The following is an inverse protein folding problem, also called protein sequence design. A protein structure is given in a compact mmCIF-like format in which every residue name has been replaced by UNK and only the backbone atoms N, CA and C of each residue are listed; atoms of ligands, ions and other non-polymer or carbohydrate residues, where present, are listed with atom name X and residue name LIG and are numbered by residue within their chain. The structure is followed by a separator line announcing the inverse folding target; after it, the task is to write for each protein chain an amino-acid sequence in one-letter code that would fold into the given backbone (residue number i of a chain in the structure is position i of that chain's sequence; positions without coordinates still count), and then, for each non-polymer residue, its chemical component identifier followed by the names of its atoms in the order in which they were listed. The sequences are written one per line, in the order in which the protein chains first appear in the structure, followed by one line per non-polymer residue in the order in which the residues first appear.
data_IF_235609678591
#
_entry.id   IF_235609678591
#
_cell.length_a   1.000
_cell.length_b   1.000
_cell.length_c   1.000
_cell.angle_alpha   90.00
_cell.angle_beta   90.00
_cell.angle_gamma   90.00
#
_symmetry.space_group_name_H-M   'P 1'
#
loop_
_entity.id
_entity.type
_entity.pdbx_description
1 polymer ?
#
# COMPACT_ATOMS: atom_id res chain seq x y z
N UNK A 1 16.73 2.35 11.49
CA UNK A 1 16.30 2.84 10.24
C UNK A 1 16.61 4.13 9.79
N UNK A 2 17.10 4.92 9.32
CA UNK A 2 17.23 6.53 8.74
C UNK A 2 16.20 6.42 7.34
N UNK A 3 15.05 6.23 7.32
CA UNK A 3 14.12 6.76 6.12
C UNK A 3 14.59 8.10 5.72
N UNK A 4 15.28 8.13 4.29
CA UNK A 4 16.11 9.41 3.98
C UNK A 4 14.69 9.85 2.79
N UNK A 5 14.05 10.50 3.33
CA UNK A 5 12.96 11.11 2.47
C UNK A 5 13.35 12.09 1.35
N UNK A 6 13.19 12.11 0.35
CA UNK A 6 13.38 13.09 -0.82
C UNK A 6 12.28 13.38 -1.11
N UNK A 7 12.38 14.77 -0.95
CA UNK A 7 11.10 15.91 -1.51
C UNK A 7 11.66 16.29 -2.98
N UNK A 8 11.05 15.63 -3.96
CA UNK A 8 11.20 16.32 -5.16
C UNK A 8 10.46 17.21 -5.87
N UNK A 9 10.33 18.72 -5.45
CA UNK A 9 9.36 19.47 -6.30
C UNK A 9 9.23 19.85 -7.43
N UNK A 10 8.80 19.43 -8.55
CA UNK A 10 8.83 19.42 -10.33
C UNK A 10 7.63 21.10 -10.13
N UNK A 11 8.17 21.74 -11.01
CA UNK A 11 7.17 23.17 -11.32
C UNK A 11 7.23 23.19 -12.74
N UNK A 12 6.00 22.46 -12.65
CA UNK A 12 5.32 22.73 -14.19
C UNK A 12 4.19 23.67 -13.88
N UNK A 13 3.53 25.07 -13.90
CA UNK A 13 2.96 26.01 -14.31
C UNK A 13 1.88 25.52 -13.09
N UNK A 14 1.69 26.34 -12.14
CA UNK A 14 0.56 26.34 -11.11
C UNK A 14 0.05 24.68 -10.47
N UNK A 15 0.62 23.39 -10.73
CA UNK A 15 0.73 22.27 -10.26
C UNK A 15 1.94 22.03 -9.32
N UNK A 16 1.89 21.76 -8.21
CA UNK A 16 2.73 21.42 -8.00
C UNK A 16 2.13 19.69 -7.13
N UNK A 17 2.99 18.74 -7.36
CA UNK A 17 3.15 17.75 -7.09
C UNK A 17 4.18 17.81 -6.05
N UNK A 18 4.60 16.44 -4.70
CA UNK A 18 5.13 16.70 -3.88
C UNK A 18 5.83 15.23 -3.78
N UNK A 19 6.86 14.59 -4.06
CA UNK A 19 7.37 13.56 -4.35
C UNK A 19 8.32 13.21 -2.87
N UNK A 20 7.82 11.55 -2.72
CA UNK A 20 8.43 11.33 -1.07
C UNK A 20 9.08 9.85 -1.68
N UNK A 21 10.45 9.97 -1.23
CA UNK A 21 11.24 8.64 -1.94
C UNK A 21 11.53 7.89 -0.53
N UNK A 22 11.21 7.11 -0.19
CA UNK A 22 12.30 5.65 0.60
C UNK A 22 13.03 4.94 -0.22
N UNK A 23 14.14 5.67 0.68
CA UNK A 23 15.62 4.58 0.29
C UNK A 23 15.30 3.44 0.71
N UNK A 24 15.99 1.84 0.63
CA UNK A 24 16.20 1.12 1.38
C UNK A 24 17.78 0.53 0.70
N UNK A 25 18.76 1.32 1.58
CA UNK A 25 19.81 1.49 1.34
C UNK A 25 21.06 -0.34 0.56
N UNK A 26 20.09 -1.59 0.98
CA UNK A 26 20.90 -2.54 0.76
C UNK A 26 20.45 -3.97 -0.37
N UNK A 27 20.61 -4.03 -1.43
CA UNK A 27 20.73 -5.76 -2.17
C UNK A 27 21.01 -6.29 -1.20
N UNK A 28 19.80 -7.37 -0.72
CA UNK A 28 19.70 -8.15 0.41
C UNK A 28 18.70 -8.01 1.33
N UNK A 29 18.48 -6.85 1.69
CA UNK A 29 17.32 -6.07 2.63
C UNK A 29 16.27 -7.10 3.00
N UNK A 30 15.52 -7.72 2.03
CA UNK A 30 14.36 -8.06 1.79
C UNK A 30 14.56 -9.88 2.58
N UNK A 31 15.99 -10.20 2.84
CA UNK A 31 16.25 -11.61 3.17
C UNK A 31 16.70 -11.93 4.62
N UNK A 32 17.13 -10.26 5.27
CA UNK A 32 17.71 -10.31 6.74
C UNK A 32 17.12 -9.61 7.50
N UNK A 33 16.68 -8.97 7.68
CA UNK A 33 15.79 -7.52 8.34
C UNK A 33 14.52 -7.62 8.61
N UNK A 34 13.38 -8.89 8.45
CA UNK A 34 12.21 -8.97 8.85
C UNK A 34 12.46 -10.32 10.09
N UNK A 35 13.24 -10.94 9.65
CA UNK A 35 12.69 -12.46 10.18
C UNK A 35 13.10 -12.63 11.53
N UNK A 36 13.57 -11.81 12.22
CA UNK A 36 13.90 -12.26 13.76
C UNK A 36 13.32 -10.56 14.69
N UNK A 37 13.03 -9.64 13.96
CA UNK A 37 12.48 -8.55 15.30
C UNK A 37 10.71 -8.61 15.50
N UNK A 38 10.27 -8.98 14.18
CA UNK A 38 8.82 -8.50 14.15
C UNK A 38 8.28 -9.79 13.64
N UNK A 39 8.63 -10.96 13.87
CA UNK A 39 7.71 -12.42 13.99
C UNK A 39 7.05 -12.38 14.90
N UNK A 40 5.86 -12.71 15.09
CA UNK A 40 4.89 -13.26 16.27
C UNK A 40 4.67 -14.76 16.06
N UNK A 41 3.32 -14.96 17.52
CA UNK A 41 2.84 -16.34 17.39
C UNK A 41 1.45 -16.24 16.81
N UNK A 42 0.99 -14.65 16.46
CA UNK A 42 -0.40 -14.53 16.23
C UNK A 42 -0.04 -13.49 15.20
N UNK A 43 -1.49 -12.78 15.05
CA UNK A 43 -2.17 -11.58 14.76
C UNK A 43 -1.46 -10.48 15.85
N UNK A 44 -1.94 -10.74 16.39
CA UNK A 44 -1.93 -9.03 17.88
C UNK A 44 0.30 -9.62 18.84
N UNK A 45 0.51 -10.54 18.61
CA UNK A 45 2.17 -10.43 18.96
C UNK A 45 2.98 -9.78 17.40
N UNK A 46 2.52 -9.99 16.28
CA UNK A 46 3.34 -9.78 15.00
C UNK A 46 2.47 -8.17 15.28
N UNK A 47 1.61 -7.67 15.49
CA UNK A 47 1.51 -6.35 15.26
C UNK A 47 1.69 -5.40 16.54
N UNK A 48 1.93 -5.92 17.93
CA UNK A 48 2.97 -5.29 18.97
C UNK A 48 4.48 -5.15 18.56
N UNK A 49 5.12 -5.96 17.85
CA UNK A 49 6.33 -6.45 17.22
C UNK A 49 6.71 -5.09 16.36
N UNK A 50 5.73 -4.99 15.42
CA UNK A 50 5.85 -4.26 14.31
C UNK A 50 5.12 -2.95 15.15
N UNK A 51 4.85 -2.70 16.41
CA UNK A 51 4.63 -0.92 16.78
C UNK A 51 6.18 -0.87 17.67
N UNK A 52 6.72 -1.67 17.86
CA UNK A 52 8.07 -1.39 18.71
C UNK A 52 9.03 -1.01 18.22
N UNK A 53 8.85 -2.18 16.45
CA UNK A 53 9.69 -1.34 15.51
C UNK A 53 9.63 -0.10 14.76
N UNK A 54 8.65 0.47 15.37
CA UNK A 54 7.63 1.61 14.80
C UNK A 54 7.52 1.74 13.10
N UNK A 55 7.35 0.61 13.06
CA UNK A 55 6.38 0.59 11.34
C UNK A 55 5.38 0.47 11.56
N UNK A 56 4.40 0.56 12.56
CA UNK A 56 3.34 1.12 13.02
C UNK A 56 3.58 1.92 14.14
N UNK A 57 2.87 3.26 13.46
CA UNK A 57 2.77 4.49 14.33
C UNK A 57 1.23 5.02 14.79
N UNK A 58 0.18 4.82 13.61
CA UNK A 58 -1.24 5.19 13.63
C UNK A 58 -1.85 4.81 14.50
N UNK A 59 -3.07 4.72 15.19
CA UNK A 59 -3.89 3.60 15.84
C UNK A 59 -4.53 3.30 14.53
N UNK A 60 -4.99 3.51 13.25
CA UNK A 60 -6.09 3.19 12.34
C UNK A 60 -5.50 2.39 11.84
N UNK A 61 -4.00 2.26 11.29
CA UNK A 61 -3.23 1.54 10.92
C UNK A 61 -2.85 0.25 11.81
N UNK A 62 -2.82 0.27 13.01
CA UNK A 62 -2.88 -0.79 14.25
C UNK A 62 -4.09 -1.61 14.06
N UNK A 63 -5.10 -0.91 14.16
CA UNK A 63 -6.45 -1.54 14.12
C UNK A 63 -6.73 -2.12 12.99
N UNK A 64 -6.29 -1.80 11.66
CA UNK A 64 -6.49 -2.68 10.73
C UNK A 64 -6.13 -3.64 10.96
N UNK A 65 -4.89 -3.85 10.77
CA UNK A 65 -3.39 -4.76 11.18
C UNK A 65 -4.55 -6.04 11.54
N UNK A 66 -4.96 -5.29 13.26
CA UNK A 66 -5.19 -6.67 14.30
C UNK A 66 -6.83 -7.10 13.38
N UNK A 67 -7.36 -6.48 12.67
CA UNK A 67 -8.90 -7.20 12.45
C UNK A 67 -8.79 -7.49 11.01
N UNK A 68 -7.89 -7.32 10.61
CA UNK A 68 -7.94 -8.57 9.27
C UNK A 68 -6.47 -9.54 9.19
N UNK A 69 -6.91 -10.54 10.06
CA UNK A 69 -6.03 -11.14 10.18
C UNK A 69 -5.30 -11.57 8.85
N UNK A 70 -4.22 -11.77 8.91
CA UNK A 70 -3.10 -11.85 7.73
C UNK A 70 -2.88 -13.72 7.72
N UNK A 71 -3.49 -14.26 8.38
CA UNK A 71 -3.50 -15.93 8.07
C UNK A 71 -4.69 -15.91 6.94
N UNK A 72 -5.36 -15.55 6.96
CA UNK A 72 -6.96 -15.65 6.39
C UNK A 72 -6.96 -15.28 4.99
N UNK A 73 -5.90 -14.47 4.38
CA UNK A 73 -4.97 -14.15 3.26
C UNK A 73 -3.73 -15.40 2.25
N UNK A 74 -3.84 -16.21 3.33
CA UNK A 74 -2.89 -17.30 2.79
C UNK A 74 -3.48 -18.65 2.01
N UNK A 75 -3.01 -19.24 1.07
CA UNK A 75 -3.74 -20.57 0.84
C UNK A 75 -3.77 -21.94 2.04
N UNK A 76 -4.38 -22.67 2.29
CA UNK A 76 -4.56 -23.79 2.90
C UNK A 76 -3.65 -24.70 3.27
N UNK A 77 -3.12 -24.61 4.56
CA UNK A 77 -2.21 -25.52 4.65
C UNK A 77 -0.59 -24.46 4.68
N UNK A 78 -0.69 -23.13 4.74
CA UNK A 78 0.46 -22.45 4.49
C UNK A 78 0.54 -21.45 5.58
N UNK A 79 -0.66 -21.43 6.28
CA UNK A 79 -0.72 -20.28 7.25
C UNK A 79 0.35 -19.97 8.10
N UNK A 80 0.66 -21.04 8.60
CA UNK A 80 2.08 -21.01 9.77
C UNK A 80 3.40 -19.85 8.83
N UNK A 81 2.86 -19.33 7.65
CA UNK A 81 4.21 -18.33 7.13
C UNK A 81 3.42 -17.14 7.79
N UNK A 82 2.25 -16.99 8.50
CA UNK A 82 1.47 -15.58 8.17
C UNK A 82 2.34 -14.30 9.07
N UNK A 83 2.72 -14.98 10.45
CA UNK A 83 3.04 -13.60 11.10
C UNK A 83 4.49 -13.51 10.99
N UNK A 84 5.46 -14.19 10.32
CA UNK A 84 6.64 -13.61 9.95
C UNK A 84 6.33 -12.62 9.11
N UNK A 85 7.38 -11.47 9.70
CA UNK A 85 7.56 -10.24 8.69
C UNK A 85 8.44 -10.97 7.77
N UNK A 86 8.07 -11.04 6.91
CA UNK A 86 8.82 -11.73 5.57
C UNK A 86 7.96 -11.98 4.34
N UNK A 87 8.19 -12.00 3.36
CA UNK A 87 7.44 -11.45 2.12
C UNK A 87 7.50 -12.78 1.82
N UNK A 88 6.06 -13.56 1.09
CA UNK A 88 5.57 -14.94 0.78
C UNK A 88 4.71 -15.01 -0.37
N UNK A 89 5.53 -16.34 -1.01
CA UNK A 89 5.17 -16.58 -2.61
C UNK A 89 4.97 -18.01 -2.94
N UNK A 90 3.76 -18.14 -3.65
CA UNK A 90 3.29 -19.37 -3.86
C UNK A 90 2.97 -19.88 -5.88
N UNK A 91 3.53 -20.12 -6.64
CA UNK A 91 2.50 -19.54 -7.94
C UNK A 91 2.59 -18.44 -8.40
N UNK A 92 1.35 -17.31 -8.26
CA UNK A 92 1.52 -16.28 -8.69
C UNK A 92 0.98 -15.55 -7.69
N UNK A 93 0.41 -16.33 -6.74
CA UNK A 93 0.19 -15.60 -4.88
C UNK A 93 1.52 -14.76 -4.04
N UNK A 94 1.46 -13.72 -4.67
CA UNK A 94 2.51 -13.29 -3.40
C UNK A 94 1.42 -12.16 -2.52
N UNK A 95 2.17 -12.16 -1.16
CA UNK A 95 2.26 -11.08 -0.20
C UNK A 95 3.27 -10.54 0.48
N UNK A 96 3.55 -8.90 0.32
CA UNK A 96 4.60 -8.21 1.05
C UNK A 96 4.99 -8.84 2.19
N UNK A 97 5.68 -8.47 2.94
CA UNK A 97 6.45 -8.44 4.31
C UNK A 97 5.70 -7.53 5.24
N UNK A 98 5.04 -7.87 6.34
CA UNK A 98 4.21 -7.02 7.02
C UNK A 98 4.35 -5.93 7.49
N UNK A 99 5.89 -5.63 7.87
CA UNK A 99 6.30 -4.31 8.01
C UNK A 99 6.27 -3.32 6.62
N UNK A 100 6.32 -3.80 5.35
CA UNK A 100 6.36 -3.21 4.25
C UNK A 100 4.55 -2.59 4.16
N UNK A 101 3.34 -3.26 4.14
CA UNK A 101 2.19 -3.25 4.04
C UNK A 101 1.62 -2.14 5.57
N UNK A 102 2.51 -2.10 6.59
CA UNK A 102 2.37 -1.11 7.51
C UNK A 102 2.95 0.56 6.81
N UNK A 103 4.10 0.29 6.24
CA UNK A 103 4.49 1.68 5.81
C UNK A 103 3.78 2.32 4.65
N UNK A 104 3.41 1.06 3.93
CA UNK A 104 2.43 1.84 2.81
C UNK A 104 1.09 2.58 2.76
N UNK A 105 0.13 1.55 4.14
CA UNK A 105 -0.40 2.10 5.16
C UNK A 105 -0.46 3.66 5.76
N UNK A 106 0.75 4.03 6.34
CA UNK A 106 1.10 4.80 7.27
C UNK A 106 1.50 6.04 6.04
N UNK A 107 1.69 5.93 5.20
CA UNK A 107 2.51 6.72 4.10
C UNK A 107 1.23 7.27 2.78
N UNK A 108 0.39 6.49 2.77
CA UNK A 108 -1.20 6.97 2.07
C UNK A 108 -1.96 7.91 2.88
N UNK A 109 -1.75 8.06 4.12
CA UNK A 109 -2.36 9.05 5.00
C UNK A 109 -3.81 9.08 4.48
N UNK A 110 -4.64 7.68 4.75
CA UNK A 110 -5.90 7.35 4.20
C UNK A 110 -6.81 8.49 5.48
N UNK A 111 -7.56 8.56 4.43
CA UNK A 111 -8.90 9.18 5.24
C UNK A 111 -10.02 9.12 5.10
N UNK A 112 -11.40 9.27 5.51
CA UNK A 112 -12.97 8.36 5.14
C UNK A 112 -13.20 8.88 3.82
N UNK A 113 -14.02 8.41 3.18
CA UNK A 113 -14.13 8.82 1.77
C UNK A 113 -13.23 8.84 0.23
N UNK A 114 -12.14 9.02 0.30
CA UNK A 114 -11.07 8.60 -0.12
C UNK A 114 -11.27 7.60 -1.49
N UNK A 115 -10.91 7.89 -2.75
CA UNK A 115 -10.45 7.04 -3.53
C UNK A 115 -9.33 5.90 -3.54
N UNK A 116 -9.13 4.57 -3.61
CA UNK A 116 -7.75 4.11 -3.28
C UNK A 116 -7.76 3.03 -5.01
N UNK A 117 -6.92 3.29 -5.75
CA UNK A 117 -6.51 2.25 -6.01
C UNK A 117 -4.83 1.44 -6.16
N UNK A 118 -5.27 -0.13 -6.15
CA UNK A 118 -4.28 -1.06 -6.01
C UNK A 118 -3.59 -1.53 -7.15
N UNK A 119 -2.16 -1.36 -7.90
CA UNK A 119 -1.96 -1.79 -8.86
C UNK A 119 -0.99 -3.32 -8.33
N UNK A 120 -1.55 -4.08 -9.01
CA UNK A 120 -0.69 -5.20 -8.38
C UNK A 120 -1.77 -5.82 -6.35
N UNK A 121 -3.22 -5.94 -6.90
CA UNK A 121 -3.52 -5.79 -5.71
C UNK A 121 -3.78 -7.31 -5.06
N UNK A 122 -2.85 -8.17 -5.67
CA UNK A 122 -2.81 -9.81 -5.13
C UNK A 122 -3.74 -10.18 -4.15
N UNK A 123 -3.83 -10.94 -2.98
CA UNK A 123 -4.80 -11.58 -2.29
C UNK A 123 -5.65 -10.74 -1.86
N UNK A 124 -5.80 -9.24 -2.25
CA UNK A 124 -6.92 -8.39 -1.66
C UNK A 124 -6.76 -7.69 -0.37
N UNK A 125 -5.33 -8.82 0.43
CA UNK A 125 -5.26 -8.38 1.91
C UNK A 125 -5.10 -6.87 1.98
N UNK A 126 -4.23 -5.64 1.48
CA UNK A 126 -3.86 -4.46 1.96
C UNK A 126 -5.32 -3.90 1.22
N UNK A 127 -5.97 -4.36 0.03
CA UNK A 127 -7.11 -3.63 -0.30
C UNK A 127 -8.43 -3.77 0.87
N UNK A 128 -8.51 -4.98 2.02
CA UNK A 128 -9.78 -4.98 2.66
C UNK A 128 -9.03 -4.35 3.90
N UNK A 129 -7.87 -3.97 4.49
CA UNK A 129 -7.41 -3.05 6.01
C UNK A 129 -7.52 -1.40 4.93
N UNK A 130 -7.71 -1.09 4.08
CA UNK A 130 -7.83 0.06 3.28
C UNK A 130 -9.25 0.10 3.23
N UNK A 131 -9.80 -0.53 2.95
CA UNK A 131 -12.03 -0.55 2.87
C UNK A 131 -11.98 -0.34 4.32
N UNK A 132 -11.47 -0.73 5.33
CA UNK A 132 -12.00 -0.31 6.54
C UNK A 132 -11.71 1.20 7.50
N UNK A 133 -10.28 1.46 6.45
CA UNK A 133 -10.35 2.93 6.65
C UNK A 133 -11.11 3.83 6.06
N UNK A 134 -10.85 3.76 4.34
CA UNK A 134 -11.33 4.87 4.10
C UNK A 134 -12.88 4.95 3.96
N UNK A 135 -14.23 3.70 4.74
CA UNK A 135 -15.06 3.59 4.86
C UNK A 135 -16.12 3.55 3.94
N UNK A 136 -17.53 3.09 3.68
CA UNK A 136 -18.99 3.34 2.74
C UNK A 136 -18.39 4.19 1.83
N UNK A 137 -18.11 5.25 1.78
CA UNK A 137 -18.38 6.65 0.66
C UNK A 137 -17.12 6.57 0.29
N UNK A 138 -15.85 5.78 0.61
CA UNK A 138 -14.72 5.75 -0.56
C UNK A 138 -15.05 4.87 -1.42
N UNK A 139 -14.35 4.63 -2.46
CA UNK A 139 -13.84 3.75 -3.05
C UNK A 139 -12.51 2.90 -3.73
N UNK A 140 -12.45 1.73 -3.91
CA UNK A 140 -11.89 0.61 -3.30
C UNK A 140 -11.42 0.10 -4.60
N UNK A 141 -10.36 0.28 -5.33
CA UNK A 141 -10.66 -0.77 -6.83
C UNK A 141 -8.70 -1.31 -6.90
N UNK A 142 -8.75 -2.61 -7.00
CA UNK A 142 -7.96 -3.75 -7.11
C UNK A 142 -7.77 -4.05 -9.03
N UNK A 143 -6.21 -3.94 -8.85
CA UNK A 143 -5.78 -4.21 -11.00
C UNK A 143 -4.97 -5.39 -10.27
N UNK A 144 -5.26 -6.43 -10.81
CA UNK A 144 -4.53 -7.79 -10.98
C UNK A 144 -4.04 -8.38 -12.06
N UNK A 145 -2.87 -8.90 -12.58
CA UNK A 145 -2.80 -9.31 -14.06
C UNK A 145 -3.44 -10.51 -14.01
N UNK A 146 -3.49 -11.57 -13.10
CA UNK A 146 -3.45 -13.10 -13.39
C UNK A 146 -4.96 -13.34 -12.50
N UNK A 147 -5.77 -13.73 -13.59
CA UNK A 147 -7.14 -14.36 -13.23
C UNK A 147 -7.59 -14.95 -11.19
N UNK A 148 -6.35 -15.50 -11.80
CA UNK A 148 -6.40 -17.07 -10.34
C UNK A 148 -6.15 -16.48 -9.12
N UNK A 149 -5.45 -15.23 -9.61
CA UNK A 149 -4.99 -14.59 -7.87
C UNK A 149 -6.53 -13.61 -7.84
N UNK A 150 -7.12 -13.18 -8.77
CA UNK A 150 -8.08 -12.18 -8.66
C UNK A 150 -9.31 -12.91 -8.01
N UNK A 151 -9.80 -14.45 -8.27
CA UNK A 151 -10.36 -15.43 -7.84
C UNK A 151 -10.30 -15.79 -6.61
N UNK A 152 -8.97 -15.69 -5.78
CA UNK A 152 -8.42 -16.10 -4.94
C UNK A 152 -8.64 -14.77 -4.19
N UNK A 153 -8.37 -13.63 -4.30
CA UNK A 153 -8.62 -12.36 -3.97
C UNK A 153 -10.53 -12.28 -3.09
N UNK A 154 -10.86 -12.31 -3.77
CA UNK A 154 -12.58 -12.67 -4.17
C UNK A 154 -13.40 -13.63 -2.81
N UNK A 155 -12.66 -15.02 -2.74
CA UNK A 155 -12.81 -15.62 -1.92
C UNK A 155 -12.59 -15.08 -0.57
N UNK A 156 -11.21 -14.74 -0.35
CA UNK A 156 -11.08 -14.30 0.48
C UNK A 156 -11.76 -13.17 1.17
N UNK A 157 -12.12 -12.31 0.51
CA UNK A 157 -13.13 -10.80 0.67
C UNK A 157 -14.64 -11.22 1.13
N UNK A 158 -14.66 -12.11 0.54
CA UNK A 158 -16.44 -13.07 0.65
C UNK A 158 -16.03 -13.80 2.35
N UNK A 159 -14.80 -14.23 2.55
CA UNK A 159 -15.23 -14.95 3.73
C UNK A 159 -14.51 -13.91 5.06
N UNK A 160 -13.70 -12.88 4.47
CA UNK A 160 -13.77 -12.04 5.64
C UNK A 160 -14.88 -11.10 6.09
N UNK A 161 -15.58 -10.86 5.07
CA UNK A 161 -17.30 -10.17 4.88
C UNK A 161 -18.10 -11.33 5.77
N UNK A 162 -17.77 -12.31 5.57
CA UNK A 162 -18.77 -13.67 6.79
C UNK A 162 -18.63 -14.06 7.91
N UNK A 163 -17.27 -13.82 7.91
CA UNK A 163 -16.65 -14.81 9.12
C UNK A 163 -16.38 -13.76 10.03
N UNK A 164 -16.02 -12.25 9.61
CA UNK A 164 -15.37 -11.72 10.56
C UNK A 164 -16.75 -10.75 11.12
N UNK A 165 -15.97 -10.90 13.32
CA UNK A 165 -16.77 -10.29 13.77
C UNK A 165 -16.91 -8.76 14.11
N UNK A 166 -15.53 -8.06 13.52
CA UNK A 166 -15.76 -6.70 13.38
C UNK A 166 -16.34 -6.17 12.20
N UNK A 167 -16.83 -6.77 11.48
CA UNK A 167 -17.04 -6.20 9.89
C UNK A 167 -19.05 -6.01 10.44
N UNK A 168 -19.34 -6.71 11.46
CA UNK A 168 -20.83 -6.90 10.94
C UNK A 168 -21.36 -5.15 10.72
N UNK A 169 -21.89 -4.70 10.15
CA UNK A 169 -22.78 -2.96 10.21
C UNK A 169 -21.35 -2.05 10.75
N UNK A 170 -19.82 -2.28 9.89
CA UNK A 170 -18.93 -1.63 9.73
C UNK A 170 -19.17 -0.14 8.52
N UNK A 171 -18.40 0.94 8.44
CA UNK A 171 -18.28 1.50 7.62
C UNK A 171 -17.32 1.24 6.31
N UNK A 172 -17.28 0.46 5.66
CA UNK A 172 -16.73 -0.16 4.98
C UNK A 172 -16.68 -0.01 3.30
N UNK A 173 -15.63 0.08 2.36
CA UNK A 173 -15.67 0.25 1.41
C UNK A 173 -15.30 -1.42 0.36
N UNK A 174 -15.84 -1.87 0.54
CA UNK A 174 -15.83 -3.18 -0.10
C UNK A 174 -14.75 -3.14 -1.40
N UNK A 175 -13.66 -3.40 -1.66
CA UNK A 175 -13.14 -3.73 -3.20
C UNK A 175 -13.50 -4.02 -3.99
N UNK A 176 -12.92 -3.55 -5.14
CA UNK A 176 -13.72 -4.01 -6.42
C UNK A 176 -12.56 -4.47 -7.23
N UNK A 177 -12.05 -5.96 -7.66
CA UNK A 177 -10.90 -6.73 -8.01
C UNK A 177 -11.09 -6.58 -9.65
N UNK A 178 -10.12 -6.61 -10.56
CA UNK A 178 -10.23 -6.40 -11.72
C UNK A 178 -8.99 -7.24 -12.44
N UNK A 179 -9.35 -7.83 -13.73
CA UNK A 179 -8.23 -8.59 -13.99
C UNK A 179 -7.58 -7.71 -14.85
N UNK A 180 -6.60 -7.43 -15.04
CA UNK A 180 -6.37 -5.86 -16.13
C UNK A 180 -4.24 -5.76 -15.91
N UNK A 181 -3.86 -5.53 -16.74
CA UNK A 181 -2.10 -5.16 -16.69
C UNK A 181 -2.39 -3.62 -16.30
N UNK A 182 -2.14 -3.59 -15.06
CA UNK A 182 -1.60 -2.04 -14.21
C UNK A 182 -0.93 -0.92 -15.23
N UNK A 183 -0.01 -1.33 -16.12
CA UNK A 183 0.14 -0.37 -17.07
C UNK A 183 -0.04 0.09 -18.56
N UNK A 184 -1.62 -0.34 -18.43
CA UNK A 184 -2.56 -0.30 -19.78
C UNK A 184 -3.79 0.01 -19.28
N UNK A 185 -4.15 1.22 -17.94
CA UNK A 185 -5.22 1.48 -17.62
C UNK A 185 -5.16 2.85 -18.55
N UNK A 186 -6.39 2.96 -18.46
CA UNK A 186 -7.06 4.12 -19.36
C UNK A 186 -7.38 5.50 -18.21
N UNK A 187 -6.19 6.50 -18.27
CA UNK A 187 -6.55 7.14 -17.33
C UNK A 187 -6.99 8.44 -17.36
N UNK A 188 -7.80 8.18 -18.86
CA UNK A 188 -8.96 9.52 -19.24
C UNK A 188 -10.26 9.80 -18.27
N UNK A 189 -10.72 8.03 -17.81
CA UNK A 189 -11.81 8.22 -16.97
C UNK A 189 -11.65 8.22 -15.31
N UNK A 190 -11.03 7.82 -14.88
CA UNK A 190 -10.49 8.74 -13.26
C UNK A 190 -9.04 8.36 -13.04
N UNK A 191 -9.21 9.33 -12.04
CA UNK A 191 -7.86 9.88 -11.09
C UNK A 191 -8.17 9.55 -9.89
N UNK A 192 -7.49 8.67 -8.86
CA UNK A 192 -7.56 8.52 -7.66
C UNK A 192 -6.71 9.57 -6.39
N UNK A 193 -7.36 9.49 -5.29
CA UNK A 193 -6.73 10.02 -4.29
C UNK A 193 -5.30 9.68 -3.53
N UNK A 194 -5.77 7.87 -3.70
CA UNK A 194 -4.89 7.22 -3.27
C UNK A 194 -3.94 6.27 -4.18
N UNK A 195 -2.61 6.07 -4.54
CA UNK A 195 -2.69 4.61 -5.45
C UNK A 195 -1.36 4.31 -4.95
N UNK A 196 -1.71 2.84 -4.41
CA UNK A 196 -0.28 2.25 -4.47
C UNK A 196 0.02 0.96 -5.77
N UNK A 197 1.22 0.78 -5.69
CA UNK A 197 1.71 -0.70 -6.53
C UNK A 197 2.63 -1.04 -6.38
N UNK A 198 2.10 -2.18 -6.19
CA UNK A 198 3.12 -2.96 -5.16
C UNK A 198 4.31 -3.86 -6.26
N UNK A 199 3.80 -4.04 -7.68
CA UNK A 199 4.21 -4.18 -8.82
C UNK A 199 5.63 -3.22 -8.97
N UNK A 200 6.87 -4.18 -9.32
CA UNK A 200 7.95 -3.07 -9.96
C UNK A 200 7.56 -2.44 -10.92
N UNK A 201 7.88 -1.22 -11.31
CA UNK A 201 7.58 -0.27 -12.33
C UNK A 201 8.83 -0.23 -12.81
N UNK A 202 8.66 -0.29 -14.21
CA UNK A 202 10.07 0.60 -15.14
C UNK A 202 9.91 2.04 -14.76
N UNK A 203 11.22 2.84 -14.98
CA UNK A 203 10.98 4.28 -14.85
C UNK A 203 10.32 4.91 -15.78
N UNK A 204 10.37 4.19 -17.03
CA UNK A 204 9.98 4.82 -18.36
C UNK A 204 7.89 4.53 -18.24
N UNK A 205 7.57 4.45 -17.09
CA UNK A 205 6.30 4.16 -16.88
C UNK A 205 5.86 5.37 -15.61
N UNK A 206 6.81 6.19 -15.30
CA UNK A 206 6.51 7.10 -14.04
C UNK A 206 5.60 8.46 -13.80
N UNK A 207 5.61 8.63 -15.15
CA UNK A 207 4.74 10.03 -15.99
C UNK A 207 3.26 9.15 -15.77
N UNK A 208 2.99 7.73 -16.85
CA UNK A 208 1.83 7.36 -16.04
C UNK A 208 1.10 7.07 -15.36
N UNK A 209 2.30 6.32 -14.12
CA UNK A 209 1.63 6.65 -12.76
C UNK A 209 1.12 7.30 -12.30
N UNK A 210 1.88 8.82 -12.34
CA UNK A 210 1.89 9.73 -11.75
C UNK A 210 0.12 10.79 -12.29
N UNK A 211 -0.06 10.05 -13.62
CA UNK A 211 -1.82 10.60 -14.63
C UNK A 211 -2.29 9.65 -13.84
N UNK A 212 -2.34 8.59 -12.62
CA UNK A 212 -3.14 7.96 -12.17
C UNK A 212 -3.45 8.82 -10.73
N UNK A 213 -2.63 9.46 -10.49
CA UNK A 213 -3.38 10.14 -9.31
C UNK A 213 -3.84 11.50 -9.74
N UNK A 214 -4.77 11.92 -8.90
CA UNK A 214 -5.31 13.72 -8.57
C UNK A 214 -4.24 14.00 -8.36
N UNK A 215 -4.16 15.55 -8.51
CA UNK A 215 -3.85 16.91 -7.65
C UNK A 215 -4.10 16.75 -6.35
N UNK A 216 -3.19 16.78 -5.86
CA UNK A 216 -3.43 16.57 -3.76
C UNK A 216 -3.64 15.16 -3.70
N UNK A 217 -3.31 14.00 -4.42
CA UNK A 217 -3.09 12.67 -3.65
C UNK A 217 -2.01 12.38 -3.97
N UNK A 218 -1.91 10.82 -3.62
CA UNK A 218 -0.56 10.42 -2.58
C UNK A 218 -0.48 8.98 -3.96
N UNK A 219 0.79 8.72 -4.45
CA UNK A 219 1.27 7.41 -5.04
C UNK A 219 2.15 7.17 -4.16
N UNK A 220 1.97 5.82 -3.97
CA UNK A 220 3.02 4.87 -3.25
C UNK A 220 3.56 3.80 -4.52
N UNK A 221 5.10 3.45 -4.75
CA UNK A 221 5.56 2.21 -5.20
C UNK A 221 6.91 2.12 -5.29
N UNK A 222 7.64 1.26 -5.07
CA UNK A 222 8.66 0.93 -5.65
C UNK A 222 9.42 1.28 -6.53
N UNK A 223 10.71 2.27 -6.73
CA UNK A 223 11.02 2.35 -7.89
C UNK A 223 12.43 1.91 -8.48
N UNK A 224 12.55 1.49 -9.33
CA UNK A 224 14.03 1.05 -9.96
C UNK A 224 15.21 2.33 -10.33
N UNK A 225 15.42 2.85 -9.45
CA UNK A 225 16.71 3.59 -10.10
C UNK A 225 17.84 2.75 -11.19
N UNK A 226 18.17 3.52 -12.18
CA UNK A 226 18.68 2.07 -13.43
C UNK A 226 20.64 2.46 -13.11
N UNK A 227 20.50 3.96 -12.32
CA UNK A 227 21.86 3.76 -11.68
C UNK A 227 22.44 3.53 -10.47
N UNK A 228 21.92 2.74 -9.77
CA UNK A 228 21.95 2.53 -8.21
C UNK A 228 21.58 1.11 -7.74
N UNK A 229 20.71 0.22 -8.75
CA UNK A 229 20.37 -1.02 -8.11
C UNK A 229 19.29 -1.32 -7.13
N UNK A 230 19.28 0.20 -6.79
CA UNK A 230 18.02 0.35 -5.42
C UNK A 230 16.62 0.04 -5.80
N UNK A 231 16.08 -0.72 -4.74
CA UNK A 231 14.28 -0.15 -5.01
C UNK A 231 13.93 1.13 -3.86
N UNK A 232 13.16 1.61 -4.73
CA UNK A 232 12.71 3.02 -4.22
C UNK A 232 11.45 2.87 -4.01
N UNK A 233 11.11 3.12 -2.92
CA UNK A 233 9.43 3.48 -2.82
C UNK A 233 9.21 5.27 -2.82
N UNK A 234 8.35 5.58 -4.17
CA UNK A 234 8.08 6.84 -4.01
C UNK A 234 6.89 7.43 -3.60
N UNK A 235 7.02 8.23 -2.89
CA UNK A 235 5.21 8.92 -2.46
C UNK A 235 5.44 10.62 -3.16
N UNK A 236 4.29 10.57 -3.66
CA UNK A 236 3.52 11.84 -3.55
C UNK A 236 2.40 12.40 -2.44
N UNK A 237 2.81 13.66 -2.35
CA UNK A 237 2.02 14.79 -1.89
C UNK A 237 1.68 16.08 -2.14
N UNK A 238 0.50 16.37 -1.80
CA UNK A 238 0.43 17.34 -2.30
C UNK A 238 1.02 18.91 -1.32
N UNK A 239 1.73 19.97 -1.34
CA UNK A 239 1.60 20.79 -0.26
C UNK A 239 -0.07 21.58 -0.40
N UNK A 240 -0.12 22.04 0.39
CA UNK A 240 -1.20 23.44 0.73
C UNK A 240 -0.90 24.53 0.35
N UNK A 241 -1.27 25.89 -0.81
CA UNK A 241 -0.80 26.80 -0.98
C UNK A 241 -0.15 27.37 1.11
N UNK A 242 1.17 27.37 0.70
CA UNK A 242 1.46 28.22 1.98
C UNK A 242 1.04 29.78 2.04
N UNK A 243 0.62 30.13 2.72
CA UNK A 243 0.92 31.74 3.22
C UNK A 243 1.94 32.33 2.57
N UNK A 244 1.95 33.47 1.55
CA UNK A 244 3.11 34.19 1.39
C UNK A 244 4.18 34.13 2.29
N UNK A 245 5.08 34.51 2.21
CA UNK A 245 6.18 35.50 3.10
C UNK A 245 6.51 36.91 2.06
N UNK A 246 5.62 37.79 2.87
CA UNK A 246 5.99 39.02 2.39
C UNK A 246 7.31 39.39 2.76
N UNK A 247 8.14 39.92 1.34
CA UNK A 247 9.28 40.71 2.07
C UNK A 247 9.23 41.90 2.65
N UNK A 248 9.46 41.87 3.90
CA UNK A 248 10.14 43.30 4.52
C UNK A 248 11.96 43.42 4.04
N UNK A 249 11.68 44.80 3.68
CA UNK A 249 12.91 45.78 3.26
C UNK A 249 14.30 44.90 3.14
#
# INVERSE_FOLDING_TARGET
MKINIILLEEKEGLKRHKFVILFSDFPGFINTMGGAVSAGQDIDELVDNLKEASYIRSPEVERVFRVVDRAEYFPEGTEQHAYKDLAWKHGNIHLSAPCIYSQVLESLDLKEGLSFLNLGSGTGYLSTMVGLIIGSNGINHGIELFEDVVQFAEEKLANFLKTNPFYQGTNFSEPVFVVGNCLSLNTHYRQYDRVYCGAGCPAEYEDYMKSLVRVGGILVMPFRDKVRNSVFVNYFLHSTPGLGCSNVG
#
